data_IF_001073042205
#
_entry.id   IF_001073042205
#
_cell.length_a   1.000
_cell.length_b   1.000
_cell.length_c   1.000
_cell.angle_alpha   90.00
_cell.angle_beta   90.00
_cell.angle_gamma   90.00
#
_symmetry.space_group_name_H-M   'P 1'
#
loop_
_entity.id
_entity.type
_entity.pdbx_description
1 polymer ?
#
# COMPACT_ATOMS: atom_id res chain seq x y z
N UNK A 1 32.11 -9.27 -28.19
CA UNK A 1 30.55 -9.99 -27.81
C UNK A 1 30.01 -8.30 -26.76
N UNK A 2 29.50 -7.79 -26.91
CA UNK A 2 28.93 -6.74 -26.48
C UNK A 2 27.78 -6.58 -26.20
N UNK A 3 27.66 -6.41 -24.63
CA UNK A 3 26.24 -6.85 -24.01
C UNK A 3 25.25 -5.67 -24.39
N UNK A 4 24.61 -5.80 -24.98
CA UNK A 4 23.00 -4.26 -25.53
C UNK A 4 22.55 -4.13 -23.96
N UNK A 5 22.97 -3.22 -23.26
CA UNK A 5 21.75 -2.72 -22.13
C UNK A 5 20.70 -1.99 -22.15
N UNK A 6 19.73 -2.60 -22.25
CA UNK A 6 18.22 -2.28 -22.39
C UNK A 6 17.93 -1.57 -21.32
N UNK A 7 17.66 -0.16 -21.81
CA UNK A 7 17.31 1.08 -20.55
C UNK A 7 16.11 1.31 -20.67
N UNK A 8 14.97 0.55 -20.13
CA UNK A 8 13.66 0.60 -19.85
C UNK A 8 13.51 1.63 -18.84
N UNK A 9 13.16 3.10 -19.82
CA UNK A 9 13.03 4.37 -19.42
C UNK A 9 11.61 4.28 -18.79
N UNK A 10 11.55 4.21 -17.63
CA UNK A 10 9.95 4.59 -17.18
C UNK A 10 9.81 6.22 -17.38
N UNK A 11 8.63 5.91 -18.21
CA UNK A 11 8.11 7.87 -18.05
C UNK A 11 7.45 8.29 -17.33
N UNK A 12 8.28 9.09 -16.52
CA UNK A 12 6.98 9.73 -15.44
C UNK A 12 5.66 10.34 -15.46
N UNK A 13 4.65 10.41 -15.21
CA UNK A 13 3.63 10.97 -15.17
C UNK A 13 3.58 12.45 -14.82
N UNK A 14 3.09 13.15 -15.58
CA UNK A 14 2.89 14.63 -15.22
C UNK A 14 2.42 15.07 -14.25
N UNK A 15 2.10 15.42 -13.15
CA UNK A 15 1.91 16.18 -11.87
C UNK A 15 0.63 17.19 -12.61
N UNK A 16 -0.64 16.52 -12.42
CA UNK A 16 -2.09 17.13 -12.16
C UNK A 16 -2.24 18.17 -10.97
N UNK A 17 -2.51 19.44 -10.77
CA UNK A 17 -2.34 20.09 -10.08
C UNK A 17 -4.26 20.34 -10.25
N UNK A 18 -4.56 19.36 -9.38
CA UNK A 18 -6.03 19.33 -8.94
C UNK A 18 -6.39 19.91 -8.29
N UNK A 19 -7.33 21.44 -8.70
CA UNK A 19 -8.29 22.64 -7.30
C UNK A 19 -8.63 21.34 -6.55
N UNK A 20 -8.31 21.87 -5.12
CA UNK A 20 -9.11 21.43 -4.09
C UNK A 20 -10.68 21.94 -3.50
N UNK A 21 -11.31 20.71 -4.22
CA UNK A 21 -12.40 20.91 -3.35
C UNK A 21 -12.72 20.33 -2.17
N UNK A 22 -13.00 21.13 -1.60
CA UNK A 22 -12.60 20.33 -0.04
C UNK A 22 -14.75 19.92 -0.19
N UNK A 23 -14.69 18.65 -0.67
CA UNK A 23 -15.93 18.00 -0.44
C UNK A 23 -16.35 17.94 1.05
N UNK A 24 -17.30 18.69 2.03
CA UNK A 24 -17.78 18.17 2.98
C UNK A 24 -18.80 16.71 2.90
N UNK A 25 -18.43 15.54 3.07
CA UNK A 25 -19.12 14.64 3.04
C UNK A 25 -18.53 13.12 2.66
N UNK A 26 -17.53 13.26 2.23
CA UNK A 26 -16.87 12.26 1.60
C UNK A 26 -16.43 11.40 2.44
N UNK A 27 -16.66 9.57 2.48
CA UNK A 27 -15.82 8.66 3.67
C UNK A 27 -14.91 8.42 3.13
N UNK A 28 -14.12 8.81 4.69
CA UNK A 28 -12.47 8.22 5.22
C UNK A 28 -12.58 6.62 5.43
N UNK A 29 -11.70 6.03 4.57
CA UNK A 29 -11.48 4.70 4.46
C UNK A 29 -9.99 4.89 5.35
N UNK A 30 -9.44 3.97 6.39
CA UNK A 30 -8.04 3.59 6.91
C UNK A 30 -7.32 3.41 5.90
N UNK A 31 -6.18 4.26 6.12
CA UNK A 31 -4.86 3.79 5.15
C UNK A 31 -4.33 2.58 5.64
N UNK A 32 -4.28 1.71 4.81
CA UNK A 32 -3.51 0.35 5.08
C UNK A 32 -2.37 0.41 3.74
N UNK A 33 -1.31 -0.49 3.86
CA UNK A 33 -0.05 -0.36 2.98
C UNK A 33 -1.00 -1.47 2.14
N UNK A 34 -1.10 -2.67 2.32
CA UNK A 34 -2.34 -3.54 1.70
C UNK A 34 -3.59 -3.83 2.02
N UNK A 35 -4.52 -2.81 1.87
CA UNK A 35 -5.42 -3.05 2.48
C UNK A 35 -6.56 -4.47 2.14
N UNK A 36 -7.23 -5.02 3.23
CA UNK A 36 -8.39 -5.95 3.53
C UNK A 36 -8.86 -6.06 2.50
N UNK A 37 -9.43 -7.63 1.83
CA UNK A 37 -10.77 -7.64 1.06
C UNK A 37 -11.78 -7.01 1.07
N UNK A 38 -12.15 -6.99 2.22
CA UNK A 38 -13.37 -6.02 2.38
C UNK A 38 -13.22 -4.36 2.75
N UNK A 39 -12.30 -4.02 2.65
CA UNK A 39 -12.06 -2.65 2.43
C UNK A 39 -12.01 -2.40 1.48
N UNK A 40 -11.08 -2.70 0.59
CA UNK A 40 -11.11 -2.86 -1.44
C UNK A 40 -13.00 -2.74 -1.92
N UNK A 41 -13.66 -3.82 -1.19
CA UNK A 41 -15.23 -4.04 -1.81
C UNK A 41 -16.04 -2.78 -1.25
N UNK A 42 -15.52 -2.62 0.23
CA UNK A 42 -16.33 -1.00 0.24
C UNK A 42 -15.52 0.36 -0.51
N UNK A 43 -14.45 0.50 -0.86
CA UNK A 43 -14.02 1.10 -1.82
C UNK A 43 -14.85 0.84 -3.53
N UNK A 44 -14.92 0.02 -3.68
CA UNK A 44 -15.69 -0.24 -5.42
C UNK A 44 -17.04 0.20 -5.60
N UNK A 45 -17.47 -0.08 -4.18
CA UNK A 45 -18.97 0.73 -3.90
C UNK A 45 -18.64 2.32 -3.96
N UNK A 46 -17.75 3.00 -3.21
CA UNK A 46 -17.82 4.17 -2.80
C UNK A 46 -17.69 4.88 -4.23
N UNK A 47 -16.07 4.35 -5.19
CA UNK A 47 -15.38 5.12 -6.31
C UNK A 47 -14.75 6.52 -5.95
N UNK A 48 -15.14 7.28 -4.99
CA UNK A 48 -15.06 8.41 -4.78
C UNK A 48 -14.42 8.43 -3.15
N UNK A 49 -13.63 8.80 -2.88
CA UNK A 49 -13.26 8.40 -1.31
C UNK A 49 -12.24 9.12 -0.63
N UNK A 50 -11.70 9.00 0.85
CA UNK A 50 -11.19 9.83 1.43
C UNK A 50 -10.19 9.03 1.98
N UNK A 51 -8.62 9.25 2.40
CA UNK A 51 -8.10 8.27 2.78
C UNK A 51 -7.29 9.02 4.11
N UNK A 52 -7.42 8.48 5.45
CA UNK A 52 -6.52 8.70 6.47
C UNK A 52 -6.15 7.86 7.52
N UNK A 53 -4.80 7.98 8.19
CA UNK A 53 -4.34 7.18 9.02
C UNK A 53 -5.38 7.91 10.94
N UNK A 54 -5.36 6.60 11.45
CA UNK A 54 -5.74 7.18 13.40
C UNK A 54 -4.37 7.83 13.72
N UNK A 55 -5.01 8.91 14.69
CA UNK A 55 -4.31 9.54 15.21
C UNK A 55 -3.07 8.96 15.88
N UNK A 56 -3.18 7.25 16.82
CA UNK A 56 -1.57 6.61 16.39
C UNK A 56 -2.23 5.71 15.69
N UNK A 57 -1.36 4.64 15.97
CA UNK A 57 -1.22 3.35 15.62
C UNK A 57 -1.45 2.45 16.51
N UNK A 58 -2.63 1.86 16.29
CA UNK A 58 -2.46 0.71 17.67
C UNK A 58 -1.23 -0.27 17.86
N UNK A 59 -1.19 -1.15 18.28
CA UNK A 59 0.29 -1.76 18.13
C UNK A 59 -0.49 -3.29 17.51
N UNK A 60 0.80 -3.83 17.01
CA UNK A 60 0.16 -5.00 16.08
C UNK A 60 -0.97 -4.39 15.41
N UNK A 61 -1.30 -3.87 14.48
CA UNK A 61 -2.66 -3.43 13.84
C UNK A 61 -1.85 -3.83 12.31
N UNK A 62 -3.25 -3.74 11.90
CA UNK A 62 -2.83 -4.24 9.81
C UNK A 62 -2.58 -2.76 9.33
N UNK A 63 -2.53 -1.87 9.79
CA UNK A 63 -2.18 -0.71 9.09
C UNK A 63 -0.62 -0.84 8.75
N UNK A 64 0.37 -1.72 9.34
CA UNK A 64 1.93 -1.44 9.02
C UNK A 64 2.24 -3.07 8.78
N UNK A 65 0.82 -3.89 8.92
CA UNK A 65 1.33 -5.84 8.96
C UNK A 65 0.43 -6.32 7.85
N UNK A 66 0.33 -6.92 6.99
CA UNK A 66 -0.41 -7.08 6.18
C UNK A 66 -0.38 -9.17 6.51
N UNK A 67 -1.35 -9.86 6.09
CA UNK A 67 -1.15 -10.85 6.19
C UNK A 67 -1.27 -11.78 4.67
N UNK A 68 -0.01 -12.40 4.44
CA UNK A 68 0.25 -13.20 3.40
C UNK A 68 -0.40 -14.57 3.64
N UNK A 69 0.04 -15.52 2.88
CA UNK A 69 -0.61 -16.76 2.36
C UNK A 69 0.55 -17.80 3.16
N UNK A 70 0.30 -18.72 3.84
CA UNK A 70 0.64 -19.84 4.96
C UNK A 70 0.31 -19.01 5.97
N UNK A 71 -0.67 -18.28 6.37
CA UNK A 71 -0.79 -17.39 8.00
C UNK A 71 0.04 -16.84 8.34
N UNK A 72 0.95 -16.17 7.54
CA UNK A 72 2.14 -14.94 7.84
C UNK A 72 2.09 -13.67 7.75
N UNK A 73 2.83 -13.14 9.01
CA UNK A 73 2.59 -11.73 8.41
C UNK A 73 3.44 -11.07 8.30
N UNK A 74 3.74 -10.26 7.07
CA UNK A 74 4.84 -9.49 6.40
C UNK A 74 4.49 -7.93 7.30
N UNK A 75 5.46 -7.81 8.39
CA UNK A 75 5.27 -6.50 9.10
C UNK A 75 6.34 -5.03 8.58
N UNK A 76 6.07 -4.38 8.56
CA UNK A 76 6.54 -3.30 8.34
C UNK A 76 7.10 -2.48 9.42
N UNK A 77 8.32 -2.15 9.81
CA UNK A 77 8.85 -1.59 11.15
C UNK A 77 8.81 0.16 11.34
N UNK A 78 7.88 0.56 12.01
CA UNK A 78 7.96 1.76 12.19
C UNK A 78 9.21 2.31 13.76
N UNK A 79 9.92 2.97 13.34
CA UNK A 79 11.16 3.59 14.12
C UNK A 79 10.17 4.31 15.04
N UNK A 80 10.72 3.81 16.35
CA UNK A 80 9.00 4.57 17.30
C UNK A 80 9.45 5.98 17.81
N UNK A 81 10.33 6.76 17.22
CA UNK A 81 10.06 8.80 17.08
C UNK A 81 8.94 8.93 17.19
N UNK A 82 8.18 8.27 15.82
CA UNK A 82 6.92 9.05 14.98
C UNK A 82 5.52 8.00 15.65
N UNK A 83 5.34 7.26 16.60
CA UNK A 83 4.21 7.06 17.02
C UNK A 83 2.93 7.99 16.83
N UNK A 84 3.31 8.97 17.28
CA UNK A 84 2.12 10.51 17.12
C UNK A 84 1.95 10.27 15.85
N UNK A 85 2.60 10.19 14.68
CA UNK A 85 2.03 10.57 13.29
C UNK A 85 2.58 9.29 12.71
N UNK A 86 1.48 8.99 11.95
CA UNK A 86 1.40 7.54 11.43
C UNK A 86 1.69 7.59 10.28
N UNK A 87 1.10 8.96 9.49
CA UNK A 87 1.79 8.87 7.91
C UNK A 87 3.30 9.32 8.18
N UNK A 88 3.73 10.43 8.91
CA UNK A 88 5.23 10.42 9.19
C UNK A 88 6.32 9.46 9.37
N UNK A 89 5.24 8.15 9.97
CA UNK A 89 6.49 6.62 10.29
C UNK A 89 7.37 6.50 8.91
N UNK A 90 8.91 6.56 9.65
CA UNK A 90 9.72 6.17 8.70
C UNK A 90 9.66 5.20 7.91
N UNK A 91 9.47 5.24 6.32
CA UNK A 91 9.61 3.97 5.30
C UNK A 91 11.28 2.85 6.17
N UNK A 92 11.67 1.19 5.95
CA UNK A 92 12.26 0.92 6.63
C UNK A 92 13.24 1.32 5.77
N UNK A 93 14.58 2.21 6.06
CA UNK A 93 15.64 2.34 5.15
C UNK A 93 16.58 1.18 5.02
N UNK A 94 16.66 0.46 6.03
CA UNK A 94 17.09 -0.81 6.26
C UNK A 94 16.81 -1.91 5.06
N UNK A 95 18.35 -1.96 3.85
CA UNK A 95 18.20 -2.67 2.49
C UNK A 95 17.90 -3.66 2.77
N UNK A 96 18.46 -4.19 3.87
CA UNK A 96 18.33 -5.55 4.40
C UNK A 96 16.86 -6.31 4.25
N UNK A 97 16.03 -5.08 4.98
CA UNK A 97 14.88 -5.44 5.44
C UNK A 97 13.67 -5.63 4.24
N UNK A 98 14.35 -4.75 3.30
CA UNK A 98 13.36 -4.30 2.03
C UNK A 98 13.59 -5.89 1.07
N UNK A 99 15.10 -6.16 1.02
CA UNK A 99 15.37 -7.32 0.22
C UNK A 99 14.85 -8.48 0.44
N UNK A 100 14.57 -8.76 2.23
CA UNK A 100 13.93 -9.89 2.97
C UNK A 100 12.24 -9.77 2.35
N UNK A 101 12.06 -8.86 2.54
CA UNK A 101 10.68 -9.02 2.13
C UNK A 101 10.44 -9.29 0.90
N UNK A 102 11.03 -8.64 0.16
CA UNK A 102 10.87 -8.94 -1.54
C UNK A 102 11.10 -10.31 -2.05
N UNK A 103 12.22 -10.64 -1.28
CA UNK A 103 12.37 -12.06 -1.52
C UNK A 103 11.21 -13.18 -1.00
N UNK A 104 10.70 -12.49 0.20
CA UNK A 104 9.63 -13.48 0.79
C UNK A 104 8.56 -13.82 -0.03
N UNK A 105 7.92 -12.38 -0.59
CA UNK A 105 6.96 -12.44 -1.70
C UNK A 105 7.14 -13.48 -3.15
N UNK A 106 8.53 -13.14 -3.47
CA UNK A 106 9.14 -14.06 -4.21
C UNK A 106 9.06 -15.68 -4.18
N UNK A 107 9.41 -16.13 -3.05
CA UNK A 107 9.48 -16.97 -2.24
C UNK A 107 7.71 -17.64 -2.45
N UNK A 108 7.00 -16.74 -1.98
CA UNK A 108 5.28 -17.16 -1.56
C UNK A 108 4.55 -17.35 -2.62
N UNK A 109 5.12 -16.16 -3.67
CA UNK A 109 4.11 -16.32 -4.75
C UNK A 109 5.13 -15.99 -6.17
N UNK A 110 6.18 -16.93 -6.34
CA UNK A 110 6.60 -16.81 -7.51
C UNK A 110 6.47 -17.30 -8.64
N UNK A 111 5.36 -18.54 -8.04
CA UNK A 111 4.67 -19.57 -9.09
C UNK A 111 2.94 -19.15 -9.31
N UNK A 112 2.54 -18.05 -8.09
CA UNK A 112 1.15 -18.00 -8.13
C UNK A 112 0.74 -17.02 -9.75
N UNK A 113 -0.96 -17.49 -10.01
CA UNK A 113 -0.88 -16.52 -11.09
C UNK A 113 -1.15 -15.39 -10.89
N UNK A 114 -0.74 -14.14 -12.53
CA UNK A 114 -0.68 -13.07 -12.78
C UNK A 114 0.45 -12.57 -11.35
N UNK A 115 1.23 -13.23 -10.45
CA UNK A 115 2.49 -12.38 -9.85
C UNK A 115 2.93 -12.01 -11.45
N UNK A 116 3.89 -12.47 -12.28
CA UNK A 116 4.58 -11.83 -13.57
C UNK A 116 3.82 -10.14 -13.62
N UNK A 117 2.23 -10.23 -13.65
CA UNK A 117 1.78 -9.11 -13.59
C UNK A 117 2.56 -8.21 -12.90
N UNK A 118 2.08 -8.23 -11.46
CA UNK A 118 2.86 -7.26 -10.21
C UNK A 118 4.29 -7.01 -9.89
N UNK A 119 4.85 -8.14 -10.21
CA UNK A 119 6.09 -8.38 -10.21
C UNK A 119 6.67 -6.91 -10.22
N UNK A 120 7.26 -6.80 -11.21
CA UNK A 120 7.17 -5.05 -11.66
C UNK A 120 7.51 -4.44 -10.85
N UNK A 121 5.85 -3.96 -10.58
CA UNK A 121 5.53 -3.11 -9.26
C UNK A 121 5.83 -2.59 -7.89
N UNK A 122 5.81 -4.64 -7.32
CA UNK A 122 6.69 -4.70 -6.16
C UNK A 122 8.02 -4.91 -6.26
N UNK A 123 8.71 -4.99 -7.11
CA UNK A 123 10.15 -4.95 -6.92
C UNK A 123 10.85 -3.71 -7.28
N UNK A 124 9.57 -2.78 -7.71
CA UNK A 124 10.35 -1.36 -7.49
C UNK A 124 9.99 -1.02 -6.57
N UNK A 125 8.70 -1.26 -5.41
CA UNK A 125 8.45 -0.52 -4.48
C UNK A 125 9.07 -1.06 -3.19
N UNK A 126 9.67 -2.40 -3.33
CA UNK A 126 10.92 -2.46 -2.48
C UNK A 126 11.92 -2.32 -2.57
N UNK A 127 12.95 -2.39 -3.69
CA UNK A 127 13.95 -1.96 -4.09
C UNK A 127 14.38 -1.40 -4.51
N UNK A 128 13.72 0.23 -5.00
CA UNK A 128 14.08 1.10 -6.00
C UNK A 128 13.28 2.49 -5.57
N UNK A 129 11.85 2.20 -4.86
CA UNK A 129 11.68 3.35 -4.63
C UNK A 129 11.84 4.29 -3.68
N UNK A 130 12.01 5.50 -3.56
CA UNK A 130 12.94 6.53 -2.89
C UNK A 130 11.34 7.24 -1.82
N UNK A 131 11.15 5.77 -1.08
CA UNK A 131 10.28 6.12 -0.44
C UNK A 131 10.68 6.59 1.18
N UNK A 132 10.29 7.49 1.61
CA UNK A 132 10.69 8.32 3.01
C UNK A 132 10.17 8.07 4.43
N UNK A 133 8.46 8.01 3.84
CA UNK A 133 7.55 7.46 4.86
C UNK A 133 6.93 6.39 4.48
N UNK A 134 5.96 6.08 5.82
CA UNK A 134 4.90 5.09 4.93
C UNK A 134 3.94 5.19 4.54
N UNK A 135 3.44 6.57 4.91
CA UNK A 135 2.42 7.48 3.77
C UNK A 135 2.87 6.91 2.45
N UNK A 136 4.23 7.50 1.72
CA UNK A 136 4.71 7.03 0.52
C UNK A 136 4.50 5.93 -0.11
N UNK A 137 4.73 5.12 0.70
CA UNK A 137 4.40 3.81 0.29
C UNK A 137 2.96 3.31 0.39
N UNK A 138 2.58 3.80 0.70
CA UNK A 138 0.93 3.19 0.73
C UNK A 138 -0.03 4.35 -0.35
N UNK A 139 0.51 5.70 -0.45
CA UNK A 139 -0.22 6.28 -1.25
C UNK A 139 0.53 5.45 -3.08
N UNK A 140 1.61 4.77 -2.91
CA UNK A 140 2.18 4.42 -4.27
C UNK A 140 0.97 2.90 -4.49
N UNK A 141 0.94 2.23 -3.27
CA UNK A 141 -0.03 0.87 -3.44
C UNK A 141 -1.62 1.86 -4.00
N UNK A 142 -1.76 2.48 -3.28
CA UNK A 142 -2.88 3.30 -3.32
C UNK A 142 -3.44 3.68 -5.13
N UNK A 143 -2.24 4.38 -5.90
CA UNK A 143 -2.29 4.61 -6.98
C UNK A 143 -2.29 3.72 -8.06
N UNK A 144 -2.03 2.56 -7.37
CA UNK A 144 -1.74 0.97 -8.35
C UNK A 144 -3.39 0.79 -8.41
N UNK A 145 -4.01 0.47 -7.36
CA UNK A 145 -5.06 0.17 -6.88
C UNK A 145 -6.15 1.19 -7.08
N UNK A 146 -5.88 2.01 -7.33
CA UNK A 146 -5.94 3.07 -8.08
C UNK A 146 -6.77 2.96 -9.84
N UNK A 147 -5.45 3.10 -10.49
CA UNK A 147 -5.85 2.93 -11.90
C UNK A 147 -6.46 1.73 -12.24
N UNK A 148 -5.97 0.66 -11.57
CA UNK A 148 -6.82 -0.63 -11.60
C UNK A 148 -8.34 -1.10 -11.57
N UNK A 149 -9.01 -0.40 -10.51
CA UNK A 149 -10.12 -0.14 -10.19
C UNK A 149 -11.11 0.86 -10.31
N UNK A 150 -9.89 2.05 -11.35
CA UNK A 150 -11.01 3.49 -12.01
C UNK A 150 -11.85 4.37 -10.59
N UNK A 151 -10.73 4.11 -9.47
CA UNK A 151 -11.49 4.66 -8.50
C UNK A 151 -10.87 5.99 -8.32
N UNK A 152 -11.24 6.83 -7.33
CA UNK A 152 -10.07 8.51 -7.40
C UNK A 152 -10.34 7.92 -5.98
N UNK A 153 -9.37 8.81 -4.99
CA UNK A 153 -9.31 9.09 -3.95
C UNK A 153 -8.09 10.30 -3.25
N UNK A 154 -8.44 10.83 -2.37
CA UNK A 154 -7.81 11.58 -1.24
C UNK A 154 -7.19 11.51 -0.08
N UNK A 155 -6.02 12.49 0.25
CA UNK A 155 -6.55 12.15 1.93
C UNK A 155 -6.98 13.02 2.43
N UNK A 156 -7.36 12.73 3.57
CA UNK A 156 -7.70 13.20 4.33
C UNK A 156 -7.36 14.30 4.85
N UNK A 157 -7.28 15.23 5.05
CA UNK A 157 -7.07 16.54 6.10
C UNK A 157 -6.55 16.41 7.41
N UNK A 158 -7.60 15.78 8.06
CA UNK A 158 -7.50 15.42 9.77
C UNK A 158 -7.78 13.94 9.65
N UNK A 159 -7.26 13.71 10.88
CA UNK A 159 -7.16 12.24 10.96
C UNK A 159 -8.41 11.20 11.36
N UNK A 160 -8.12 10.50 10.71
CA UNK A 160 -9.94 9.41 11.08
C UNK A 160 -11.18 9.36 12.30
N UNK A 161 -11.73 9.71 11.63
CA UNK A 161 -12.83 9.82 13.07
C UNK A 161 -12.85 9.19 13.73
N UNK A 162 -13.01 9.31 14.96
CA UNK A 162 -13.16 8.39 15.91
C UNK A 162 -14.31 7.18 15.45
N UNK A 163 -13.41 6.26 14.99
CA UNK A 163 -14.69 4.85 14.68
C UNK A 163 -13.98 4.12 14.60
N UNK A 164 -14.99 2.37 14.35
CA UNK A 164 -14.21 0.87 14.48
C UNK A 164 -13.55 0.64 13.19
N UNK A 165 -12.28 1.51 12.79
CA UNK A 165 -11.38 1.31 11.89
C UNK A 165 -10.73 0.05 11.91
N UNK A 166 -11.40 -1.06 12.19
CA UNK A 166 -10.50 -2.15 12.22
C UNK A 166 -10.71 -2.87 10.93
N UNK A 167 -9.39 -3.64 10.63
CA UNK A 167 -8.89 -5.04 9.92
C UNK A 167 -9.33 -6.06 10.67
N UNK A 168 -9.94 -6.69 9.89
CA UNK A 168 -9.82 -8.42 10.84
C UNK A 168 -8.87 -8.71 10.67
N UNK A 169 -8.05 -9.31 11.48
CA UNK A 169 -6.73 -9.75 11.81
C UNK A 169 -6.89 -11.19 10.63
N UNK A 170 -7.74 -11.89 10.63
CA UNK A 170 -7.91 -13.15 10.48
C UNK A 170 -8.03 -12.67 8.65
N UNK A 171 -8.32 -11.89 8.23
CA UNK A 171 -8.22 -11.45 6.48
C UNK A 171 -7.23 -11.25 5.86
N UNK A 172 -7.13 -11.97 4.96
CA UNK A 172 -6.10 -12.10 3.65
C UNK A 172 -5.62 -10.12 3.32
N UNK A 173 -4.62 -10.10 3.14
CA UNK A 173 -4.35 -8.38 2.42
C UNK A 173 -4.97 -9.19 0.88
N UNK A 174 -5.39 -7.56 0.28
CA UNK A 174 -5.69 -7.79 -0.95
C UNK A 174 -4.75 -8.32 -2.04
N UNK A 175 -3.17 -7.95 -1.96
CA UNK A 175 -1.66 -8.95 -2.71
C UNK A 175 -2.36 -10.05 -2.37
N UNK A 176 -2.81 -11.27 -1.64
CA UNK A 176 -2.94 -12.66 -1.81
C UNK A 176 -4.04 -12.69 -3.06
N UNK A 177 -4.99 -12.02 -2.58
CA UNK A 177 -5.90 -11.88 -3.70
C UNK A 177 -5.71 -11.91 -5.40
N UNK A 178 -4.70 -10.34 -5.39
CA UNK A 178 -4.26 -10.04 -6.85
C UNK A 178 -3.39 -11.18 -7.27
N UNK A 179 -2.76 -11.71 -6.66
CA UNK A 179 -1.35 -12.59 -6.69
C UNK A 179 -2.03 -13.86 -7.34
N UNK A 180 -2.97 -14.27 -6.91
CA UNK A 180 -3.34 -15.62 -6.85
C UNK A 180 -5.07 -15.96 -7.76
N UNK A 181 -5.40 -14.75 -7.37
CA UNK A 181 -7.26 -15.07 -8.31
C UNK A 181 -7.25 -14.07 -9.48
N UNK A 182 -5.78 -12.63 -9.65
CA UNK A 182 -6.17 -11.64 -10.14
C UNK A 182 -7.44 -10.43 -10.24
N UNK A 183 -7.47 -9.37 -10.93
CA UNK A 183 -8.36 -8.50 -10.64
C UNK A 183 -9.90 -9.01 -11.51
#
# INVERSE_FOLDING_TARGET
MTKTRIRQTYKRPRYYQRTFVILAGMEVLPAFLWPPRSWVEKAKTLRTFQVGYPPRLPKGSCFTRYRIVGERWLSVPIIHRLKTTPAAATWPPDKRWRLYHWRTLLTLYGKAPFFYEWKPFLEYLYLQAPLLTLRDATDLVLRELASLYGWTYEWAPTTLPKGNWRCNPAELSILDHLLRTGI
#
